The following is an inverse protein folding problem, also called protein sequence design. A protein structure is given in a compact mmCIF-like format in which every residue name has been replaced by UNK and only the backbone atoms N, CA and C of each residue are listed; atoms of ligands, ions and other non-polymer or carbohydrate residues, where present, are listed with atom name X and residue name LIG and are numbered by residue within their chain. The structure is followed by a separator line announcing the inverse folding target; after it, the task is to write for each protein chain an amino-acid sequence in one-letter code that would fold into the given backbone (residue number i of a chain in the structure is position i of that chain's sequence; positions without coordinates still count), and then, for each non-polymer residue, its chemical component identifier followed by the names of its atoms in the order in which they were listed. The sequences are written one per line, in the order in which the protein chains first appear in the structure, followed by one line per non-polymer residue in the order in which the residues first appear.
data_IF_279544794856
#
_entry.id   IF_279544794856
#
_cell.length_a   1.000
_cell.length_b   1.000
_cell.length_c   1.000
_cell.angle_alpha   90.00
_cell.angle_beta   90.00
_cell.angle_gamma   90.00
#
_symmetry.space_group_name_H-M   'P 1'
#
loop_
_entity.id
_entity.type
_entity.pdbx_description
1 polymer ?
#
# COMPACT_ATOMS: atom_id res chain seq x y z
N UNK A 1 -14.03 -7.54 -0.55
CA UNK A 1 -12.76 -7.49 -0.95
C UNK A 1 -12.85 -6.23 -0.49
N UNK A 2 -13.32 -5.05 -1.42
CA UNK A 2 -13.26 -3.20 -1.52
C UNK A 2 -13.22 -2.89 0.76
N UNK A 3 -13.58 -3.46 0.99
CA UNK A 3 -13.96 -3.39 2.33
C UNK A 3 -12.51 -3.18 3.15
N UNK A 4 -11.43 -3.99 2.90
CA UNK A 4 -10.42 -4.31 3.53
C UNK A 4 -9.14 -2.99 3.62
N UNK A 5 -9.27 -2.74 2.43
CA UNK A 5 -8.35 -1.35 2.26
C UNK A 5 -8.87 -0.18 2.83
N UNK A 6 -10.18 -0.25 2.88
CA UNK A 6 -10.81 1.46 3.42
C UNK A 6 -10.62 0.91 5.09
N UNK A 7 -10.53 -0.17 5.52
CA UNK A 7 -10.80 -0.51 6.83
C UNK A 7 -8.56 0.09 7.25
N UNK A 8 -7.93 -0.77 6.73
CA UNK A 8 -6.70 -0.60 6.39
C UNK A 8 -5.86 1.22 6.62
N UNK A 9 -6.64 1.78 5.65
CA UNK A 9 -6.63 3.33 5.73
C UNK A 9 -7.18 3.85 7.28
N UNK A 10 -8.66 3.36 7.46
CA UNK A 10 -8.75 3.64 9.00
C UNK A 10 -7.87 3.73 9.97
N UNK A 11 -7.27 2.87 10.15
CA UNK A 11 -6.35 1.78 10.97
C UNK A 11 -5.24 3.03 10.52
N UNK A 12 -4.68 3.25 9.89
CA UNK A 12 -3.12 4.05 9.34
C UNK A 12 -3.91 5.81 9.97
N UNK A 13 -4.95 6.03 10.24
CA UNK A 13 -5.26 7.34 10.54
C UNK A 13 -5.14 7.32 11.90
N UNK A 14 -5.82 6.27 12.43
CA UNK A 14 -6.28 6.74 13.86
C UNK A 14 -5.07 6.39 14.30
N UNK A 15 -3.90 5.38 14.14
CA UNK A 15 -2.27 5.53 14.68
C UNK A 15 -2.18 6.66 14.50
N UNK A 16 -1.68 8.03 13.67
CA UNK A 16 -1.62 9.05 13.51
C UNK A 16 -2.08 9.95 14.80
N UNK A 17 -3.54 9.66 14.91
CA UNK A 17 -4.21 10.55 16.02
C UNK A 17 -3.48 10.48 17.21
N UNK A 18 -3.62 8.86 17.35
CA UNK A 18 -2.80 8.18 18.81
C UNK A 18 -1.06 8.65 18.52
N UNK A 19 -0.41 9.09 17.39
CA UNK A 19 0.72 8.98 17.77
C UNK A 19 1.37 11.16 17.98
N UNK A 20 -0.31 11.70 17.65
CA UNK A 20 -0.18 13.20 17.94
C UNK A 20 -0.58 13.71 19.37
N UNK A 21 -1.65 12.60 19.67
CA UNK A 21 -2.25 12.63 20.63
C UNK A 21 -1.04 12.05 21.84
N UNK A 22 -0.05 11.54 21.72
CA UNK A 22 1.51 10.69 22.32
C UNK A 22 1.82 11.73 22.53
N UNK A 23 2.75 12.40 21.63
CA UNK A 23 3.16 13.86 21.27
C UNK A 23 2.81 15.29 21.67
N UNK A 24 1.28 15.39 21.74
CA UNK A 24 1.05 16.18 22.98
C UNK A 24 1.36 16.18 24.63
N UNK A 25 1.35 14.49 24.68
CA UNK A 25 1.41 14.56 26.08
C UNK A 25 2.67 14.69 26.90
N UNK A 26 3.53 14.01 25.97
CA UNK A 26 5.04 14.15 25.81
C UNK A 26 5.16 15.41 26.19
N UNK A 27 4.76 16.50 25.12
CA UNK A 27 5.60 18.02 25.47
C UNK A 27 4.35 18.47 26.77
N UNK A 28 3.85 17.79 26.75
CA UNK A 28 2.79 18.50 28.29
C UNK A 28 3.95 18.27 29.51
N UNK A 29 4.28 16.92 29.39
CA UNK A 29 5.20 16.78 30.61
C UNK A 29 6.85 17.33 30.77
N UNK A 30 7.24 17.50 29.12
CA UNK A 30 8.07 18.29 29.77
C UNK A 30 7.96 19.47 30.17
N UNK A 31 6.85 20.39 29.71
CA UNK A 31 6.88 21.62 30.18
C UNK A 31 6.21 21.62 31.31
N UNK A 32 5.37 20.82 31.75
CA UNK A 32 5.17 20.53 33.83
C UNK A 32 6.55 20.17 34.26
N UNK A 33 7.52 19.50 33.76
CA UNK A 33 8.63 19.15 34.63
C UNK A 33 9.28 20.43 34.76
N UNK A 34 9.32 21.24 33.52
CA UNK A 34 10.16 22.62 33.58
C UNK A 34 9.81 23.71 34.09
N UNK A 35 8.12 23.34 34.41
CA UNK A 35 7.93 24.59 35.56
C UNK A 35 7.81 24.49 36.43
N UNK A 36 8.14 22.87 36.88
CA UNK A 36 8.42 22.59 38.83
C UNK A 36 9.21 23.19 39.79
N UNK A 37 8.39 24.40 40.41
CA UNK A 37 9.57 25.22 41.48
C UNK A 37 10.34 24.47 42.62
N UNK A 38 10.54 23.06 42.30
CA UNK A 38 11.27 22.31 43.63
C UNK A 38 12.46 22.35 43.28
N UNK A 39 13.10 22.82 44.20
CA UNK A 39 14.58 23.18 44.20
C UNK A 39 15.45 22.36 45.06
N UNK A 40 15.29 21.02 44.99
CA UNK A 40 16.55 20.02 45.91
C UNK A 40 16.81 18.94 44.67
N UNK A 41 17.92 18.19 45.03
CA UNK A 41 18.66 17.20 44.44
C UNK A 41 16.92 16.22 43.96
N UNK A 42 16.33 16.01 45.00
CA UNK A 42 15.29 14.72 44.33
C UNK A 42 14.26 15.42 43.45
N UNK A 43 14.20 16.53 43.64
CA UNK A 43 13.60 17.69 42.54
C UNK A 43 14.17 17.40 41.20
N UNK A 44 15.82 17.78 40.93
CA UNK A 44 16.39 17.62 39.72
C UNK A 44 15.99 15.89 39.38
N UNK A 45 16.05 15.03 40.48
CA UNK A 45 15.86 13.66 39.56
C UNK A 45 14.79 13.26 39.10
N UNK A 46 13.53 13.81 39.97
CA UNK A 46 12.28 13.81 39.59
C UNK A 46 12.08 14.35 37.71
N UNK A 47 12.54 15.21 37.28
CA UNK A 47 12.53 16.09 36.35
C UNK A 47 13.41 15.65 35.66
N UNK A 48 14.76 14.85 35.68
CA UNK A 48 15.15 13.90 34.69
C UNK A 48 13.91 12.68 34.39
N UNK A 49 13.60 12.06 35.15
CA UNK A 49 12.52 11.15 35.01
C UNK A 49 11.86 11.40 34.29
N UNK A 50 11.03 12.63 34.59
CA UNK A 50 10.12 12.84 33.28
C UNK A 50 10.49 13.10 31.86
N UNK A 51 11.65 13.97 31.96
CA UNK A 51 12.43 14.34 30.54
C UNK A 51 12.29 12.63 30.07
N UNK A 52 13.11 11.75 30.62
CA UNK A 52 13.40 10.26 30.03
C UNK A 52 12.03 9.54 29.73
N UNK A 53 10.68 9.76 30.47
CA UNK A 53 9.29 9.38 30.29
C UNK A 53 8.94 10.34 28.75
N UNK A 54 9.09 11.29 28.96
CA UNK A 54 8.25 11.78 27.96
C UNK A 54 9.46 11.33 26.09
N UNK A 55 10.69 11.04 26.51
CA UNK A 55 11.42 10.81 25.65
C UNK A 55 10.95 9.56 25.03
N UNK A 56 10.65 8.49 26.04
CA UNK A 56 10.16 7.33 25.65
C UNK A 56 8.55 6.95 25.04
N UNK A 57 7.75 8.42 25.92
CA UNK A 57 6.81 8.39 24.86
C UNK A 57 6.86 9.18 23.30
N UNK A 58 7.84 9.56 22.86
CA UNK A 58 8.18 10.31 21.64
C UNK A 58 8.64 9.41 20.65
N UNK A 59 9.32 8.14 21.39
CA UNK A 59 9.57 7.25 20.57
C UNK A 59 8.33 6.41 20.16
N UNK A 60 7.34 6.11 21.38
CA UNK A 60 6.67 5.40 20.37
C UNK A 60 5.54 6.02 19.66
N UNK A 61 5.56 7.07 19.99
CA UNK A 61 4.56 8.23 19.19
C UNK A 61 5.40 8.48 17.21
N UNK A 62 6.65 8.15 17.12
CA UNK A 62 6.99 8.09 16.26
C UNK A 62 7.15 6.46 15.90
N UNK A 63 6.98 5.49 16.35
CA UNK A 63 7.20 4.22 15.81
C UNK A 63 5.56 4.17 14.83
N UNK A 64 4.87 4.49 16.06
CA UNK A 64 3.08 4.58 15.79
C UNK A 64 2.75 5.30 14.29
N UNK A 65 3.87 6.75 13.99
CA UNK A 65 3.61 7.09 12.67
C UNK A 65 4.34 6.36 11.49
N UNK A 66 5.46 5.61 11.84
CA UNK A 66 5.88 4.54 10.40
C UNK A 66 5.21 3.82 10.26
N UNK A 67 4.22 3.20 11.02
CA UNK A 67 3.69 2.02 10.98
C UNK A 67 2.12 2.57 10.35
N UNK A 68 1.95 3.57 10.61
CA UNK A 68 0.84 4.67 9.75
C UNK A 68 1.39 4.39 8.43
N UNK A 69 2.66 5.01 7.87
CA UNK A 69 3.55 5.16 7.05
C UNK A 69 3.70 3.83 5.93
N UNK A 70 3.69 2.39 6.61
CA UNK A 70 3.81 1.34 6.06
C UNK A 70 2.39 0.84 5.97
N UNK A 71 1.22 1.08 6.38
CA UNK A 71 0.01 0.74 5.87
C UNK A 71 0.09 1.47 4.65
N UNK A 72 -0.08 2.91 4.77
CA UNK A 72 -0.48 3.48 3.64
C UNK A 72 -0.42 3.01 1.71
N UNK A 73 1.47 2.95 2.50
CA UNK A 73 2.32 1.69 1.54
C UNK A 73 1.70 1.25 0.98
N UNK A 74 1.63 -0.15 2.00
CA UNK A 74 1.00 -1.04 1.48
C UNK A 74 -0.60 -1.10 1.22
N UNK A 75 -1.63 0.08 1.56
CA UNK A 75 -2.57 0.56 0.37
C UNK A 75 -2.32 0.70 -0.87
N UNK A 76 -1.67 1.55 -1.02
CA UNK A 76 -1.26 2.05 -2.44
C UNK A 76 -0.47 0.81 -3.01
N UNK A 77 -0.12 -0.10 -2.95
CA UNK A 77 0.62 -1.33 -3.00
C UNK A 77 -0.86 -2.23 -3.93
N UNK A 78 -1.27 -2.49 -2.87
CA UNK A 78 -2.40 -3.22 -3.28
C UNK A 78 -3.57 -2.73 -4.16
N UNK A 79 -4.14 -1.17 -4.34
CA UNK A 79 -4.74 -1.20 -5.19
C UNK A 79 -4.08 -0.73 -6.79
N UNK A 80 -2.84 -0.49 -6.62
CA UNK A 80 -1.90 -0.50 -8.00
C UNK A 80 -1.89 -2.21 -8.40
N UNK A 81 -1.68 -3.00 -7.52
CA UNK A 81 -1.76 -4.60 -8.52
C UNK A 81 -3.16 -5.07 -8.71
N UNK A 82 -4.41 -4.49 -7.89
CA UNK A 82 -5.87 -4.22 -8.42
C UNK A 82 -5.82 -4.02 -10.00
N UNK A 83 -5.50 -2.59 -9.83
CA UNK A 83 -5.74 -1.92 -11.48
C UNK A 83 -4.91 -2.82 -12.45
N UNK A 84 -3.72 -3.08 -12.20
CA UNK A 84 -2.71 -3.83 -12.86
C UNK A 84 -3.63 -5.45 -13.55
N UNK A 85 -4.31 -5.84 -12.87
CA UNK A 85 -5.33 -7.19 -12.90
C UNK A 85 -6.35 -6.66 -13.98
N UNK A 86 -6.98 -5.74 -13.34
CA UNK A 86 -7.90 -4.83 -14.14
C UNK A 86 -7.68 -4.62 -15.61
N UNK A 87 -6.74 -3.83 -15.77
CA UNK A 87 -5.92 -3.82 -17.05
C UNK A 87 -5.70 -4.66 -17.94
N UNK A 88 -5.24 -5.90 -17.39
CA UNK A 88 -4.83 -7.31 -17.91
C UNK A 88 -6.19 -7.98 -18.74
N UNK A 89 -7.25 -8.11 -17.46
CA UNK A 89 -8.50 -8.27 -17.93
C UNK A 89 -9.15 -8.09 -19.05
N UNK A 90 -9.15 -6.38 -18.88
CA UNK A 90 -9.57 -5.83 -20.42
C UNK A 90 -8.77 -6.06 -21.31
N UNK A 91 -7.36 -6.10 -21.49
CA UNK A 91 -6.70 -6.37 -22.65
C UNK A 91 -6.81 -7.88 -23.21
N UNK A 92 -6.94 -8.96 -22.58
CA UNK A 92 -7.35 -10.38 -22.92
C UNK A 92 -8.63 -10.59 -23.38
N UNK A 93 -9.93 -9.68 -22.77
CA UNK A 93 -11.22 -9.44 -23.51
C UNK A 93 -10.89 -8.49 -24.64
N UNK A 94 -10.31 -7.66 -24.70
CA UNK A 94 -10.26 -6.94 -26.01
C UNK A 94 -9.82 -8.06 -27.41
N UNK A 95 -8.40 -8.75 -26.76
CA UNK A 95 -7.98 -9.80 -27.88
C UNK A 95 -8.83 -10.57 -28.29
N UNK A 96 -9.41 -11.61 -27.25
CA UNK A 96 -10.96 -12.42 -27.59
C UNK A 96 -11.91 -11.94 -28.28
N UNK A 97 -12.64 -10.81 -28.29
CA UNK A 97 -13.36 -10.09 -29.38
C UNK A 97 -13.06 -9.51 -30.62
N UNK A 98 -11.50 -9.09 -30.88
CA UNK A 98 -10.90 -9.36 -31.76
C UNK A 98 -10.82 -10.34 -32.65
N UNK A 99 -10.56 -11.46 -31.99
CA UNK A 99 -10.29 -12.93 -32.67
C UNK A 99 -11.56 -13.41 -33.20
N UNK A 100 -12.35 -13.39 -32.12
CA UNK A 100 -14.00 -13.45 -32.74
C UNK A 100 -14.40 -12.56 -33.56
N UNK A 101 -14.32 -11.43 -33.83
CA UNK A 101 -14.64 -10.80 -34.85
C UNK A 101 -13.40 -11.60 -36.84
N UNK A 102 -12.42 -11.62 -35.69
CA UNK A 102 -11.77 -12.23 -37.15
C UNK A 102 -12.52 -13.70 -37.79
N UNK A 103 -12.95 -14.03 -37.18
CA UNK A 103 -13.58 -15.76 -37.38
C UNK A 103 -14.57 -15.68 -37.80
N UNK A 104 -15.28 -14.76 -37.32
CA UNK A 104 -17.00 -14.59 -37.41
C UNK A 104 -16.82 -13.96 -39.29
N UNK A 105 -15.66 -13.29 -39.53
CA UNK A 105 -15.10 -13.21 -41.21
C UNK A 105 -14.74 -13.50 -42.27
N UNK A 106 -14.28 -14.63 -41.50
CA UNK A 106 -13.12 -15.88 -42.44
C UNK A 106 -13.63 -17.11 -41.89
N UNK A 107 -13.42 -17.76 -42.83
CA UNK A 107 -13.53 -19.43 -43.21
C UNK A 107 -12.78 -20.34 -42.12
N UNK A 108 -13.01 -21.67 -42.01
CA UNK A 108 -12.27 -22.34 -41.33
C UNK A 108 -11.00 -22.54 -41.26
N UNK A 109 -9.90 -22.07 -42.07
CA UNK A 109 -8.58 -21.74 -41.38
C UNK A 109 -8.10 -21.06 -40.91
N UNK A 110 -9.32 -20.27 -40.13
CA UNK A 110 -8.47 -18.54 -39.13
C UNK A 110 -8.87 -19.45 -37.81
N UNK A 111 -9.60 -20.11 -37.47
CA UNK A 111 -10.06 -20.83 -36.45
C UNK A 111 -8.84 -21.38 -35.54
N UNK A 112 -7.43 -22.28 -35.79
CA UNK A 112 -6.05 -21.97 -35.28
C UNK A 112 -5.38 -20.84 -35.02
N UNK A 113 -5.20 -19.47 -36.12
CA UNK A 113 -4.88 -18.15 -35.69
C UNK A 113 -5.35 -17.87 -34.42
N UNK A 114 -6.45 -17.88 -34.41
CA UNK A 114 -7.24 -17.48 -32.95
C UNK A 114 -7.04 -18.59 -31.79
N UNK A 115 -7.06 -19.43 -31.55
CA UNK A 115 -6.56 -20.36 -30.91
C UNK A 115 -4.63 -19.98 -30.35
N UNK A 116 -4.34 -19.76 -31.25
CA UNK A 116 -3.04 -19.36 -31.07
C UNK A 116 -2.99 -17.85 -30.56
N UNK A 117 -3.59 -16.99 -30.99
CA UNK A 117 -3.65 -15.68 -30.55
C UNK A 117 -3.72 -15.89 -29.26
N UNK A 118 -5.16 -16.59 -28.60
CA UNK A 118 -5.08 -16.81 -27.22
C UNK A 118 -4.21 -17.40 -26.22
N UNK A 119 -3.69 -18.78 -26.79
CA UNK A 119 -2.39 -19.52 -26.18
C UNK A 119 -1.33 -18.49 -26.07
N UNK A 120 -1.06 -17.47 -26.84
CA UNK A 120 0.08 -16.20 -26.52
C UNK A 120 -0.61 -15.25 -25.45
N UNK A 121 -1.24 -14.88 -25.28
CA UNK A 121 -1.96 -13.96 -24.75
C UNK A 121 -2.26 -14.43 -23.32
N UNK A 122 -2.73 -15.53 -23.06
CA UNK A 122 -2.43 -16.38 -21.64
C UNK A 122 -1.15 -16.70 -21.20
N UNK A 123 -0.44 -16.99 -22.08
CA UNK A 123 1.59 -17.20 -21.63
C UNK A 123 2.27 -15.49 -21.17
N UNK A 124 1.50 -14.57 -21.60
CA UNK A 124 2.67 -13.62 -20.73
C UNK A 124 1.71 -12.89 -20.11
N UNK A 125 0.42 -13.27 -19.66
CA UNK A 125 -0.12 -13.19 -18.17
C UNK A 125 0.48 -13.75 -16.91
N UNK A 126 0.91 -12.80 -15.92
CA UNK A 126 1.51 -13.87 -14.79
C UNK A 126 0.79 -14.65 -14.05
N UNK A 127 0.87 -16.19 -13.70
CA UNK A 127 0.28 -17.07 -12.87
C UNK A 127 -0.49 -16.33 -11.44
N UNK A 128 -1.55 -16.33 -11.54
CA UNK A 128 -2.47 -16.28 -10.20
C UNK A 128 -1.84 -15.76 -9.27
N UNK A 129 -1.36 -15.11 -8.37
CA UNK A 129 -0.57 -15.07 -6.92
C UNK A 129 0.90 -14.90 -7.31
N UNK A 130 0.80 -15.07 -8.26
CA UNK A 130 2.38 -14.74 -8.53
C UNK A 130 3.00 -13.35 -8.17
N UNK A 131 4.34 -13.08 -7.12
CA UNK A 131 5.06 -11.97 -7.23
C UNK A 131 5.19 -11.11 -8.55
N UNK A 132 5.77 -11.39 -9.59
CA UNK A 132 5.29 -10.98 -11.09
C UNK A 132 4.26 -10.18 -10.92
N UNK A 133 3.50 -10.25 -10.52
CA UNK A 133 1.55 -9.10 -10.24
C UNK A 133 2.16 -7.77 -9.60
N UNK A 134 3.37 -7.66 -8.79
CA UNK A 134 3.91 -6.58 -8.16
C UNK A 134 4.78 -5.98 -9.33
N UNK A 135 5.45 -6.15 -10.35
CA UNK A 135 6.20 -5.72 -11.07
C UNK A 135 5.41 -5.68 -12.28
N UNK A 136 4.25 -6.13 -12.59
CA UNK A 136 3.72 -6.23 -13.46
C UNK A 136 3.20 -5.07 -14.33
N UNK A 137 3.12 -3.52 -13.63
CA UNK A 137 3.37 -2.36 -14.58
C UNK A 137 4.62 -2.07 -15.79
N UNK A 138 5.89 -2.79 -14.88
CA UNK A 138 7.02 -2.33 -15.84
C UNK A 138 6.94 -3.48 -16.80
N UNK A 139 6.45 -4.56 -16.79
CA UNK A 139 6.33 -6.04 -17.71
C UNK A 139 5.29 -5.39 -18.57
N UNK A 140 3.87 -4.87 -18.18
CA UNK A 140 3.12 -4.40 -19.25
C UNK A 140 3.58 -3.37 -20.09
N UNK A 141 4.59 -2.06 -19.59
CA UNK A 141 5.28 -1.22 -20.04
C UNK A 141 6.32 -1.74 -21.18
N UNK A 142 6.88 -2.60 -20.68
CA UNK A 142 8.23 -3.21 -21.57
C UNK A 142 7.67 -4.11 -22.77
N UNK A 143 6.51 -4.83 -22.57
CA UNK A 143 6.16 -5.60 -23.55
C UNK A 143 5.25 -4.54 -24.42
N UNK A 144 4.99 -3.56 -24.38
CA UNK A 144 4.54 -2.47 -24.94
C UNK A 144 2.61 -2.03 -24.82
N UNK A 145 2.25 -3.13 -24.19
CA UNK A 145 0.75 -3.18 -23.97
C UNK A 145 -0.57 -2.02 -22.99
N UNK A 146 0.58 -1.19 -23.00
CA UNK A 146 0.14 0.01 -22.36
C UNK A 146 0.14 1.23 -23.61
N UNK A 147 -0.63 1.47 -24.61
CA UNK A 147 -0.96 2.27 -25.76
C UNK A 147 -1.56 3.65 -25.11
#
# INVERSE_FOLDING_TARGET
MYGEMVSVRARANALREIADELRGSATTLTLQSDAMTWKSPAGDSFRNQLHGLAGEIGAHASALQDAAGALERHVTAVEGTKRAIQDAQAWVTARIDEAARAVRQAGEDTVGAVEGAIASAARDVPAAGSRDWLDFRQLFEKKGWAQ
#
